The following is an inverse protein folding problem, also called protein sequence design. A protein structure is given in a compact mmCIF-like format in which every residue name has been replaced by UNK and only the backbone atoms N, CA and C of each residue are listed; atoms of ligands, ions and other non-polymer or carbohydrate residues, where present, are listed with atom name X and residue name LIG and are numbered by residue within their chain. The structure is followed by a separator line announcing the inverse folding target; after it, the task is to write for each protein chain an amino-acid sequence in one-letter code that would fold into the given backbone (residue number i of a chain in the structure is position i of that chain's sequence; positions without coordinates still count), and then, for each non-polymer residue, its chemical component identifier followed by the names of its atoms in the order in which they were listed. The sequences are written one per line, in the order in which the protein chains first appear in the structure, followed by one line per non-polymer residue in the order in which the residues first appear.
data_IF_296133801981
#
_entry.id   IF_296133801981
#
_cell.length_a   1.000
_cell.length_b   1.000
_cell.length_c   1.000
_cell.angle_alpha   90.00
_cell.angle_beta   90.00
_cell.angle_gamma   90.00
#
_symmetry.space_group_name_H-M   'P 1'
#
loop_
_entity.id
_entity.type
_entity.pdbx_description
1 polymer ?
#
# COMPACT_ATOMS: atom_id res chain seq x y z
N UNK A 1 20.09 -5.22 -17.63
CA UNK A 1 19.64 -6.11 -16.72
C UNK A 1 18.07 -5.76 -16.94
N UNK A 2 17.30 -6.25 -17.14
CA UNK A 2 15.95 -6.53 -17.35
C UNK A 2 15.13 -5.71 -16.48
N UNK A 3 15.14 -4.34 -16.23
CA UNK A 3 14.42 -3.93 -14.81
C UNK A 3 12.51 -4.67 -14.54
N UNK A 4 12.50 -5.44 -13.43
CA UNK A 4 11.55 -5.99 -13.14
C UNK A 4 10.62 -5.11 -12.75
N UNK A 5 9.14 -5.11 -13.44
CA UNK A 5 7.93 -4.44 -13.60
C UNK A 5 7.35 -4.41 -11.91
N UNK A 6 6.98 -3.22 -11.24
CA UNK A 6 6.62 -2.90 -10.17
C UNK A 6 4.95 -3.30 -9.62
N UNK A 7 4.64 -3.75 -9.37
CA UNK A 7 3.12 -3.99 -8.85
C UNK A 7 3.16 -3.78 -7.43
N UNK A 8 2.42 -2.43 -7.33
CA UNK A 8 1.85 -2.10 -5.66
C UNK A 8 0.85 -2.84 -5.14
N UNK A 9 1.06 -3.22 -3.62
CA UNK A 9 0.16 -4.55 -2.85
C UNK A 9 -0.09 -3.16 -2.06
N UNK A 10 -1.64 -2.70 -2.20
CA UNK A 10 -2.07 -1.80 -1.20
C UNK A 10 -2.93 -2.94 -0.09
N UNK A 11 -2.24 -2.62 1.06
CA UNK A 11 -3.00 -3.53 2.27
C UNK A 11 -4.19 -2.49 3.08
N UNK A 12 -5.45 -2.84 2.33
CA UNK A 12 -6.49 -2.14 3.04
C UNK A 12 -7.31 -2.76 3.97
N UNK A 13 -7.24 -3.55 5.21
CA UNK A 13 -7.65 -4.54 5.58
C UNK A 13 -8.00 -3.44 7.43
N UNK A 14 -7.79 -2.87 7.87
CA UNK A 14 -7.73 -2.09 8.98
C UNK A 14 -9.02 -2.45 9.45
N UNK A 15 -9.60 -2.31 10.15
CA UNK A 15 -10.51 -1.70 11.03
C UNK A 15 -10.89 0.20 11.36
N UNK A 16 -9.61 0.51 11.38
CA UNK A 16 -9.67 1.75 11.36
C UNK A 16 -10.59 2.84 11.99
N UNK A 17 -10.63 1.85 13.63
CA UNK A 17 -11.60 2.97 14.23
C UNK A 17 -11.16 3.99 15.45
N UNK A 18 -9.61 4.18 14.96
CA UNK A 18 -8.90 4.81 16.49
C UNK A 18 -9.48 6.61 15.64
N UNK A 19 -9.90 7.09 14.82
CA UNK A 19 -10.05 8.00 13.89
C UNK A 19 -11.99 8.23 14.61
N UNK A 20 -12.73 7.70 15.31
CA UNK A 20 -14.34 7.64 15.79
C UNK A 20 -14.20 9.18 16.08
N UNK A 21 -15.29 9.45 15.67
CA UNK A 21 -16.39 9.22 14.68
C UNK A 21 -16.37 9.62 13.73
N UNK A 22 -15.27 10.51 13.18
CA UNK A 22 -15.03 9.99 11.50
C UNK A 22 -14.94 8.49 11.08
N UNK A 23 -14.12 7.78 11.54
CA UNK A 23 -13.95 6.50 11.20
C UNK A 23 -14.82 5.50 11.86
N UNK A 24 -15.41 4.85 11.12
CA UNK A 24 -16.55 3.39 11.79
C UNK A 24 -16.04 2.30 11.18
N UNK A 25 -16.00 0.89 11.81
CA UNK A 25 -15.64 -0.24 11.20
C UNK A 25 -16.42 -0.50 10.02
N UNK A 26 -17.52 -0.15 9.77
CA UNK A 26 -18.40 -0.36 8.17
C UNK A 26 -17.55 0.94 7.74
N UNK A 27 -17.04 1.52 7.72
CA UNK A 27 -16.38 2.75 6.87
C UNK A 27 -14.82 3.56 7.64
N UNK A 28 -13.92 2.66 7.51
CA UNK A 28 -12.12 3.11 7.73
C UNK A 28 -11.70 4.13 7.41
N UNK A 29 -10.47 4.60 8.13
CA UNK A 29 -9.93 5.29 8.17
C UNK A 29 -9.17 5.72 6.44
N UNK A 30 -8.78 4.32 6.03
CA UNK A 30 -8.43 4.38 4.63
C UNK A 30 -9.12 4.78 3.56
N UNK A 31 -10.45 5.12 3.66
CA UNK A 31 -11.86 5.64 2.87
C UNK A 31 -11.96 7.00 3.24
N UNK A 32 -11.66 7.55 3.98
CA UNK A 32 -11.25 8.86 4.27
C UNK A 32 -10.80 9.99 3.84
N UNK A 33 -11.20 11.44 3.05
CA UNK A 33 -10.24 12.15 2.48
C UNK A 33 -9.97 13.13 4.13
N UNK A 34 -9.21 12.87 4.33
CA UNK A 34 -8.01 13.63 5.77
C UNK A 34 -7.45 14.97 5.76
N UNK A 35 -8.14 15.53 4.18
CA UNK A 35 -7.01 16.89 3.62
C UNK A 35 -8.46 17.41 2.99
N UNK A 36 -8.15 18.86 4.05
CA UNK A 36 -8.98 19.90 3.42
C UNK A 36 -9.28 20.49 2.22
N UNK A 37 -7.91 20.26 1.36
CA UNK A 37 -7.50 20.96 0.35
C UNK A 37 -7.66 19.51 -0.98
N UNK A 38 -7.98 18.34 -0.74
CA UNK A 38 -8.62 17.44 -1.57
C UNK A 38 -9.27 16.26 -0.73
N UNK A 39 -10.54 16.16 -2.06
CA UNK A 39 -11.45 14.96 -1.67
C UNK A 39 -10.94 13.74 -1.86
N UNK A 40 -9.85 13.26 -2.31
CA UNK A 40 -9.08 11.76 -2.16
C UNK A 40 -9.16 11.18 -1.37
N UNK A 41 -9.38 10.03 -0.91
CA UNK A 41 -8.88 9.07 0.34
C UNK A 41 -7.87 8.88 0.10
N UNK A 42 -7.30 8.52 1.55
CA UNK A 42 -5.88 7.86 2.00
C UNK A 42 -5.59 6.60 1.20
N UNK A 43 -6.68 5.80 0.67
CA UNK A 43 -6.46 4.44 -0.17
C UNK A 43 -6.17 5.17 -1.46
N UNK A 44 -6.63 5.91 -2.46
CA UNK A 44 -6.23 6.80 -3.36
C UNK A 44 -5.57 7.67 -3.95
N UNK A 45 -4.38 8.46 -2.32
CA UNK A 45 -3.71 9.10 -2.84
C UNK A 45 -2.56 7.78 -2.13
N UNK A 46 -2.63 6.92 -1.70
CA UNK A 46 -1.24 5.66 -1.43
C UNK A 46 -1.10 5.34 -3.03
N UNK A 47 -2.05 4.83 -3.72
CA UNK A 47 -1.60 4.53 -5.04
C UNK A 47 -1.32 5.73 -6.19
N UNK A 48 -2.26 6.98 -6.27
CA UNK A 48 -1.82 8.19 -6.67
C UNK A 48 -0.10 8.75 -6.80
N UNK A 49 0.40 8.85 -5.70
CA UNK A 49 1.74 8.99 -4.85
C UNK A 49 3.11 8.31 -6.00
N UNK A 50 2.30 7.22 -6.27
CA UNK A 50 3.13 5.86 -7.19
C UNK A 50 3.58 6.47 -8.42
N UNK A 51 2.45 7.16 -9.47
CA UNK A 51 2.30 7.45 -10.35
C UNK A 51 3.38 8.26 -11.35
N UNK A 52 4.47 7.72 -12.21
CA UNK A 52 5.17 7.65 -12.90
C UNK A 52 6.53 7.80 -12.28
N UNK A 53 7.06 6.32 -11.12
CA UNK A 53 7.67 5.39 -11.33
C UNK A 53 7.97 4.69 -12.46
N UNK A 54 8.70 4.30 -12.45
CA UNK A 54 9.35 3.20 -13.57
C UNK A 54 9.08 2.09 -13.53
N UNK A 55 8.21 1.25 -14.63
CA UNK A 55 8.10 0.29 -14.22
C UNK A 55 7.17 -0.63 -13.47
N UNK A 56 6.22 0.81 -13.22
CA UNK A 56 4.65 1.10 -12.47
C UNK A 56 3.76 -0.05 -13.04
N UNK A 57 3.15 -0.96 -12.13
CA UNK A 57 1.82 -1.92 -12.96
C UNK A 57 0.85 -1.00 -12.49
N UNK A 58 -0.47 -2.06 -12.81
CA UNK A 58 -1.94 -1.55 -11.99
C UNK A 58 -1.65 -2.51 -10.81
N UNK A 59 -1.98 -1.80 -9.68
CA UNK A 59 -1.76 -2.86 -7.98
C UNK A 59 -2.91 -3.91 -8.02
N UNK A 60 -2.17 -4.60 -6.66
CA UNK A 60 -3.05 -5.44 -6.28
C UNK A 60 -3.81 -4.89 -5.18
N UNK A 61 -5.12 -5.12 -4.91
CA UNK A 61 -5.38 -4.27 -3.34
C UNK A 61 -6.12 -5.42 -2.52
N UNK A 62 -5.90 -5.45 -1.30
CA UNK A 62 -6.15 -6.55 -0.12
C UNK A 62 -6.91 -5.81 0.49
N UNK A 63 -8.24 -5.92 0.88
CA UNK A 63 -8.77 -5.47 1.55
C UNK A 63 -10.30 -6.61 2.55
N UNK A 64 -11.04 -6.75 3.53
CA UNK A 64 -11.58 -6.76 4.27
C UNK A 64 -12.84 -6.89 2.85
N UNK A 65 -13.83 -8.21 2.79
CA UNK A 65 -14.89 -8.66 2.19
C UNK A 65 -16.22 -7.82 1.99
N UNK A 66 -16.32 -6.95 3.12
CA UNK A 66 -17.40 -6.23 3.44
C UNK A 66 -17.00 -4.89 2.79
N UNK A 67 -15.67 -4.42 2.58
CA UNK A 67 -15.50 -3.49 2.06
C UNK A 67 -14.82 -3.51 0.52
N UNK A 68 -15.18 -4.17 -0.07
CA UNK A 68 -14.94 -4.54 -1.62
C UNK A 68 -15.58 -3.77 -2.61
N UNK A 69 -16.94 -3.25 -2.20
CA UNK A 69 -17.45 -2.31 -3.25
C UNK A 69 -17.23 -0.87 -2.81
N UNK A 70 -16.38 -0.33 -1.99
CA UNK A 70 -15.98 0.66 -1.09
C UNK A 70 -15.08 1.17 -2.47
N UNK A 71 -13.59 -0.19 -2.29
CA UNK A 71 -12.52 -0.36 -2.98
C UNK A 71 -12.40 -0.64 -4.67
N UNK A 72 -13.58 -0.66 -5.00
CA UNK A 72 -13.58 -1.32 -6.30
C UNK A 72 -14.13 0.45 -7.07
N UNK A 73 -14.97 0.78 -6.00
CA UNK A 73 -15.78 2.49 -6.52
C UNK A 73 -14.85 3.64 -6.29
N UNK A 74 -13.19 3.60 -5.17
CA UNK A 74 -12.60 4.35 -5.52
C UNK A 74 -11.63 4.34 -6.10
N UNK A 75 -11.17 3.21 -6.93
CA UNK A 75 -10.30 2.61 -8.03
C UNK A 75 -10.89 3.53 -9.55
N UNK A 76 -12.04 2.90 -9.52
CA UNK A 76 -12.72 3.48 -10.19
C UNK A 76 -12.66 4.83 -10.20
N UNK A 77 -12.72 5.97 -9.49
CA UNK A 77 -13.03 7.50 -9.40
C UNK A 77 -11.72 7.90 -9.70
N UNK A 78 -10.61 7.66 -10.10
CA UNK A 78 -9.50 7.84 -10.30
C UNK A 78 -8.60 7.00 -11.57
N UNK A 79 -10.03 6.70 -12.00
CA UNK A 79 -9.52 5.90 -13.37
C UNK A 79 -8.23 4.69 -13.36
N UNK A 80 -8.14 4.10 -12.52
CA UNK A 80 -7.48 3.03 -12.47
C UNK A 80 -7.84 1.82 -12.08
N UNK A 81 -7.95 0.63 -12.97
CA UNK A 81 -8.38 -0.66 -12.92
C UNK A 81 -6.99 -1.78 -12.34
N UNK A 82 -7.65 -2.08 -11.13
CA UNK A 82 -6.58 -3.04 -10.03
C UNK A 82 -6.16 -4.47 -11.15
N UNK A 83 -4.99 -4.90 -11.11
CA UNK A 83 -4.95 -6.05 -11.56
C UNK A 83 -5.86 -7.67 -10.51
N UNK A 84 -5.91 -7.23 -9.64
CA UNK A 84 -6.76 -8.08 -8.57
C UNK A 84 -7.62 -7.20 -7.23
N UNK A 85 -8.77 -7.49 -6.88
CA UNK A 85 -8.98 -7.29 -5.92
C UNK A 85 -9.17 -8.45 -5.35
N UNK A 86 -8.12 -8.82 -4.22
CA UNK A 86 -8.20 -10.05 -2.95
C UNK A 86 -8.86 -9.54 -1.84
N UNK A 87 -10.00 -10.45 -1.55
CA UNK A 87 -10.85 -10.12 -0.34
C UNK A 87 -10.29 -11.13 1.32
N UNK A 88 -10.42 -10.31 1.80
CA UNK A 88 -9.79 -11.39 3.26
C UNK A 88 -11.10 -11.81 4.27
N UNK A 89 -11.73 -12.54 4.24
CA UNK A 89 -12.93 -12.88 4.61
C UNK A 89 -12.81 -12.75 6.52
N UNK A 90 -11.58 -12.94 7.33
CA UNK A 90 -10.83 -12.13 8.29
C UNK A 90 -9.54 -11.97 8.17
N UNK A 91 -9.42 -10.85 8.88
CA UNK A 91 -7.74 -10.16 8.65
C UNK A 91 -6.35 -10.70 9.63
N UNK A 92 -5.75 -11.28 9.09
CA UNK A 92 -4.74 -12.16 9.44
C UNK A 92 -3.53 -11.57 9.46
N UNK A 93 -3.52 -10.65 9.64
CA UNK A 93 -2.23 -9.43 9.45
C UNK A 93 -1.61 -9.39 7.92
N UNK A 94 -0.21 -9.02 7.87
CA UNK A 94 0.46 -8.62 6.82
C UNK A 94 0.74 -10.08 6.12
N UNK A 95 1.78 -10.93 6.89
CA UNK A 95 2.49 -12.03 6.58
C UNK A 95 1.21 -12.84 5.10
N UNK A 96 -0.13 -13.35 5.63
CA UNK A 96 -0.21 -14.31 4.84
C UNK A 96 -1.69 -13.05 3.63
N UNK A 97 -1.65 -11.60 3.75
CA UNK A 97 -1.89 -11.56 2.96
C UNK A 97 -1.04 -10.84 1.41
N UNK A 98 0.75 -10.57 1.81
CA UNK A 98 1.73 -10.51 0.94
C UNK A 98 1.70 -11.86 0.42
N UNK A 99 1.64 -12.91 1.11
CA UNK A 99 1.96 -14.21 0.31
C UNK A 99 0.96 -14.27 -0.76
N UNK A 100 -0.31 -14.32 -0.39
CA UNK A 100 -1.72 -14.42 -1.16
C UNK A 100 -1.38 -13.54 -2.46
N UNK A 101 -0.59 -12.18 -2.26
CA UNK A 101 -0.85 -11.05 -3.26
C UNK A 101 0.32 -11.63 -4.19
N UNK A 102 1.32 -12.46 -3.51
CA UNK A 102 3.04 -12.91 -4.36
C UNK A 102 2.32 -14.15 -5.45
N UNK A 103 1.37 -15.20 -4.58
CA UNK A 103 0.96 -16.26 -5.51
C UNK A 103 -0.09 -15.61 -6.10
N UNK A 104 -1.27 -14.78 -6.31
CA UNK A 104 -1.58 -13.92 -7.42
C UNK A 104 -0.51 -13.92 -8.85
N UNK A 105 0.65 -12.60 -8.09
CA UNK A 105 1.61 -12.02 -9.07
C UNK A 105 2.54 -13.24 -9.79
N UNK A 106 2.85 -14.32 -9.28
CA UNK A 106 3.46 -15.09 -9.58
C UNK A 106 2.58 -15.76 -10.92
N UNK A 107 1.14 -16.38 -10.90
CA UNK A 107 0.16 -16.78 -11.34
C UNK A 107 -0.14 -15.97 -12.82
N UNK A 108 0.55 -14.75 -13.03
CA UNK A 108 0.09 -13.60 -13.73
C UNK A 108 1.06 -14.39 -15.21
N UNK A 109 2.09 -14.93 -14.77
CA UNK A 109 3.06 -15.71 -15.62
C UNK A 109 4.43 -14.68 -15.55
N UNK A 110 4.65 -13.59 -14.51
CA UNK A 110 5.92 -12.26 -14.25
C UNK A 110 6.63 -12.95 -12.64
N UNK A 111 7.60 -12.35 -12.58
CA UNK A 111 7.83 -12.45 -11.20
C UNK A 111 8.82 -10.84 -11.32
N UNK A 112 7.24 -10.13 -10.80
CA UNK A 112 7.71 -8.52 -10.67
C UNK A 112 8.29 -8.04 -8.77
N UNK A 113 8.88 -7.10 -9.24
CA UNK A 113 8.73 -6.94 -7.74
C UNK A 113 7.23 -6.05 -7.14
N UNK A 114 7.12 -6.62 -5.40
CA UNK A 114 6.07 -6.37 -5.08
C UNK A 114 5.93 -5.21 -3.97
N UNK A 115 5.69 -3.88 -4.10
CA UNK A 115 5.75 -3.08 -3.60
C UNK A 115 4.58 -3.02 -2.65
N UNK A 116 4.99 -3.00 -1.27
CA UNK A 116 3.96 -3.68 -0.10
C UNK A 116 3.50 -2.17 0.54
N UNK A 117 2.15 -1.69 0.30
CA UNK A 117 1.86 -0.54 1.26
C UNK A 117 1.04 -0.76 1.91
N UNK A 118 0.81 0.45 3.38
CA UNK A 118 -0.19 0.43 3.77
C UNK A 118 -1.12 1.73 3.46
N UNK A 119 -2.13 1.53 3.30
CA UNK A 119 -3.60 2.09 2.95
C UNK A 119 -3.48 3.68 3.20
N UNK A 120 -3.22 3.28 4.86
CA UNK A 120 -3.65 4.44 6.23
C UNK A 120 -2.42 5.18 5.90
N UNK A 121 -1.13 5.41 5.28
CA UNK A 121 -0.10 6.37 5.65
C UNK A 121 -0.24 7.50 4.81
N UNK A 122 0.28 8.35 5.81
CA UNK A 122 0.21 9.73 4.92
C UNK A 122 1.84 10.04 4.77
N UNK A 123 1.98 10.23 3.65
CA UNK A 123 3.26 10.84 2.84
C UNK A 123 3.17 12.13 2.69
N UNK A 124 4.40 12.74 3.06
CA UNK A 124 4.13 14.30 2.76
C UNK A 124 5.22 14.69 1.48
N UNK A 125 6.38 13.83 1.59
CA UNK A 125 7.53 14.31 0.54
C UNK A 125 7.47 12.99 -0.21
N UNK A 126 6.72 13.03 -1.51
CA UNK A 126 6.28 12.30 -2.51
C UNK A 126 7.42 12.43 -3.43
N UNK A 127 8.31 13.04 -3.67
CA UNK A 127 9.59 13.07 -4.51
C UNK A 127 11.02 12.16 -3.92
N UNK A 128 10.87 12.84 -2.70
CA UNK A 128 11.96 11.80 -1.46
C UNK A 128 11.66 10.20 -1.70
N UNK A 129 10.51 10.28 -1.30
CA UNK A 129 9.20 8.48 -1.18
C UNK A 129 9.71 8.12 -2.70
N UNK A 130 9.13 8.64 -3.76
CA UNK A 130 10.31 8.05 -4.73
C UNK A 130 11.37 7.62 -5.39
N UNK A 131 12.05 8.59 -4.34
CA UNK A 131 13.61 8.33 -5.11
C UNK A 131 13.74 7.25 -4.11
N UNK A 132 13.32 6.73 -2.76
CA UNK A 132 13.79 5.58 -2.09
C UNK A 132 12.94 4.35 -2.49
N UNK A 133 12.29 4.28 -3.19
CA UNK A 133 11.76 3.39 -3.45
C UNK A 133 12.49 2.86 -4.67
N UNK A 134 13.04 3.66 -5.72
CA UNK A 134 13.88 3.37 -6.48
C UNK A 134 15.22 3.16 -6.25
N UNK A 135 15.85 3.46 -5.19
CA UNK A 135 16.84 2.70 -4.39
C UNK A 135 16.75 1.81 -3.93
N UNK A 136 15.52 0.85 -3.59
CA UNK A 136 15.13 0.04 -3.03
C UNK A 136 14.80 -1.05 -4.00
N UNK A 137 14.40 -1.03 -5.50
CA UNK A 137 14.74 -1.57 -6.27
C UNK A 137 15.77 -2.26 -7.17
N UNK A 138 16.83 -1.98 -6.67
CA UNK A 138 17.91 -2.17 -6.97
C UNK A 138 18.95 -3.22 -6.02
N UNK A 139 18.70 -3.43 -4.71
CA UNK A 139 18.97 -4.77 -3.87
C UNK A 139 17.21 -5.44 -4.10
N UNK A 140 16.28 -5.51 -4.50
CA UNK A 140 14.72 -6.20 -4.13
C UNK A 140 15.50 -6.93 -6.10
N UNK A 141 15.72 -6.30 -7.01
CA UNK A 141 16.25 -6.93 -7.95
C UNK A 141 17.19 -8.60 -7.96
N UNK A 142 18.28 -8.11 -6.71
CA UNK A 142 19.29 -9.33 -6.18
C UNK A 142 18.51 -10.29 -5.64
N UNK A 143 17.40 -10.21 -5.19
CA UNK A 143 16.74 -11.24 -4.72
C UNK A 143 16.64 -10.87 -2.94
N UNK A 144 16.47 -9.73 -2.52
CA UNK A 144 16.49 -9.30 -1.36
C UNK A 144 15.28 -8.96 -1.04
N UNK A 145 14.81 -9.11 0.57
CA UNK A 145 13.31 -8.71 1.12
C UNK A 145 14.03 -7.49 1.83
N UNK A 146 13.42 -6.11 1.21
CA UNK A 146 13.64 -4.51 1.62
C UNK A 146 12.47 -3.99 2.51
N UNK A 147 13.18 -2.90 3.45
CA UNK A 147 12.18 -2.76 4.23
C UNK A 147 13.08 -1.65 4.54
N UNK A 148 11.63 -0.43 4.71
CA UNK A 148 11.77 0.96 4.85
C UNK A 148 11.67 1.69 6.69
N UNK A 149 13.02 2.28 6.87
CA UNK A 149 12.92 2.84 7.96
C UNK A 149 12.52 4.23 7.89
N UNK A 150 11.25 4.44 8.99
CA UNK A 150 10.98 5.94 8.90
C UNK A 150 12.15 6.28 10.59
N UNK A 151 12.71 7.85 9.60
CA UNK A 151 13.97 8.26 10.99
C UNK A 151 13.10 9.18 11.65
N UNK A 152 13.03 8.23 13.10
CA UNK A 152 11.88 9.21 14.15
C UNK A 152 12.53 10.75 14.22
N UNK A 153 11.26 11.36 14.53
CA UNK A 153 11.75 12.91 14.86
C UNK A 153 11.69 13.13 16.75
N UNK A 154 10.55 12.57 16.74
CA UNK A 154 10.43 12.32 18.36
C UNK A 154 10.30 10.88 18.82
N UNK A 155 10.12 10.76 20.61
CA UNK A 155 10.40 9.47 20.97
C UNK A 155 8.92 8.62 21.42
N UNK A 156 8.40 8.32 20.29
CA UNK A 156 7.36 7.64 20.25
C UNK A 156 6.89 6.22 20.95
N UNK A 157 6.20 6.02 22.15
CA UNK A 157 5.82 5.23 22.70
C UNK A 157 4.97 3.56 22.35
N UNK A 158 4.46 4.16 20.87
CA UNK A 158 3.39 3.30 20.67
C UNK A 158 4.17 2.41 19.40
N UNK A 159 5.10 2.62 18.98
CA UNK A 159 6.14 2.06 17.62
C UNK A 159 7.65 1.40 18.15
N UNK A 160 8.03 0.42 17.64
CA UNK A 160 9.11 -0.44 17.68
C UNK A 160 10.44 0.46 17.27
N UNK A 161 11.14 0.12 17.46
CA UNK A 161 12.27 1.09 17.19
C UNK A 161 13.51 -0.14 16.73
N UNK A 162 13.82 0.04 15.28
CA UNK A 162 15.11 -0.69 14.99
C UNK A 162 16.64 -0.30 15.26
N UNK A 163 17.35 -0.59 15.81
CA UNK A 163 19.00 0.17 15.84
C UNK A 163 19.39 -0.51 15.28
N UNK A 164 19.95 0.48 13.68
CA UNK A 164 21.00 0.05 13.03
C UNK A 164 22.24 0.07 13.72
N UNK A 165 23.47 -0.80 13.41
CA UNK A 165 24.59 -0.68 14.42
C UNK A 165 25.47 -0.37 12.80
#
# INVERSE_FOLDING_TARGET
MIEKAIIPVILSGGSGTRLWPLSRESYPKQFLSLDSHSKKTLLQKTYERLIGLEGLENPILICNEDHRFIVAEQFREINTDPQAIILEPVGRNTAPAIAVAALKAINLGKDPLLLILAADHLIENIIEFKKVIQSATTYANQGRLVTFGIIPTCAETGYGYIEAK
#
